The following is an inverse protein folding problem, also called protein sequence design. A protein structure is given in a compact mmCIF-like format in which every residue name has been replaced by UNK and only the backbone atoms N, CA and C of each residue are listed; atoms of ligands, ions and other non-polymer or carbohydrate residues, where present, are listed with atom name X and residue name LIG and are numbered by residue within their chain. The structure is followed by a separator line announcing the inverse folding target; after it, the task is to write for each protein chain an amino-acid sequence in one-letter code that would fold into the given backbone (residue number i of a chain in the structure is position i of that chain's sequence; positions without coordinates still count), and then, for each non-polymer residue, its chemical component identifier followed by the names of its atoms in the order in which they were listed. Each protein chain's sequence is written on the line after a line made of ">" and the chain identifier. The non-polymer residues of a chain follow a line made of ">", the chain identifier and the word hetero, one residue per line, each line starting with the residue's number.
data_IF_776911910281
#
_entry.id   IF_776911910281
#
_cell.length_a   1.000
_cell.length_b   1.000
_cell.length_c   1.000
_cell.angle_alpha   90.00
_cell.angle_beta   90.00
_cell.angle_gamma   90.00
#
_symmetry.space_group_name_H-M   'P 1'
#
loop_
_entity.id
_entity.type
_entity.pdbx_description
1 polymer ?
#
# COMPACT_ATOMS: atom_id res chain seq x y z
N UNK A 1 6.51 10.25 5.00
CA UNK A 1 7.63 10.09 4.41
C UNK A 1 7.99 8.86 3.46
N UNK A 2 8.42 9.15 2.39
CA UNK A 2 8.60 7.39 1.23
C UNK A 2 10.28 7.06 1.47
N UNK A 3 10.56 5.89 1.31
CA UNK A 3 11.93 5.34 1.34
C UNK A 3 11.42 4.08 0.63
N UNK A 4 12.42 3.58 -0.13
CA UNK A 4 12.28 2.51 -0.89
C UNK A 4 12.17 1.14 -0.20
N UNK A 5 10.73 0.58 -0.35
CA UNK A 5 10.22 -0.13 0.48
C UNK A 5 8.88 -0.35 1.65
N UNK A 6 9.24 1.33 1.73
CA UNK A 6 8.72 1.91 2.63
C UNK A 6 8.08 3.44 2.79
N UNK A 7 6.66 3.01 2.71
CA UNK A 7 6.12 4.18 3.00
C UNK A 7 5.15 4.74 4.14
N UNK A 8 6.16 5.60 4.84
CA UNK A 8 5.06 6.44 5.97
C UNK A 8 4.13 7.22 6.15
N UNK A 9 3.10 7.46 6.39
CA UNK A 9 1.53 7.75 6.02
C UNK A 9 1.24 8.49 7.69
N UNK A 10 1.89 9.68 7.66
CA UNK A 10 1.58 10.19 9.37
C UNK A 10 0.42 11.40 9.14
N UNK A 11 -1.05 11.70 9.71
CA UNK A 11 -1.62 12.68 9.61
C UNK A 11 -1.60 12.85 11.12
N UNK A 12 -2.22 14.32 11.33
CA UNK A 12 -1.90 14.86 12.75
C UNK A 12 -3.30 15.86 12.29
N UNK A 13 -4.52 14.90 13.25
CA UNK A 13 -5.88 15.84 13.60
C UNK A 13 -5.94 17.05 13.91
N UNK A 14 -5.78 18.19 12.92
CA UNK A 14 -5.96 19.77 13.98
C UNK A 14 -7.20 19.86 14.20
N UNK A 15 -8.65 18.68 13.98
CA UNK A 15 -9.99 19.49 14.26
C UNK A 15 -10.46 18.34 15.04
N UNK A 16 -11.20 18.80 15.91
CA UNK A 16 -11.64 17.49 16.85
C UNK A 16 -12.54 16.47 15.86
N UNK A 17 -13.15 17.00 14.66
CA UNK A 17 -13.68 15.51 13.38
C UNK A 17 -12.70 15.05 12.80
N UNK A 18 -11.66 15.98 12.92
CA UNK A 18 -10.33 15.11 12.21
C UNK A 18 -9.83 13.82 13.21
N UNK A 19 -9.06 13.15 12.38
CA UNK A 19 -8.56 11.74 12.89
C UNK A 19 -7.08 11.38 12.73
N UNK A 20 -6.64 11.38 13.70
CA UNK A 20 -4.64 11.72 13.69
C UNK A 20 -4.23 9.82 13.45
N UNK A 21 -3.98 9.35 12.43
CA UNK A 21 -3.26 8.55 11.95
C UNK A 21 -1.14 8.37 11.76
N UNK A 22 -0.92 7.08 12.42
CA UNK A 22 0.42 7.10 11.89
C UNK A 22 0.91 5.74 10.99
N UNK A 23 0.91 5.79 10.03
CA UNK A 23 1.18 4.28 9.35
C UNK A 23 2.49 3.87 8.63
N UNK A 24 3.00 2.72 8.95
CA UNK A 24 4.43 2.89 8.21
C UNK A 24 3.94 1.23 7.65
N UNK A 25 3.78 1.66 5.92
CA UNK A 25 3.35 0.74 5.24
C UNK A 25 4.67 0.28 4.42
N UNK A 26 5.47 -1.15 5.08
CA UNK A 26 6.44 -1.29 4.41
C UNK A 26 5.70 -2.25 2.97
N UNK A 27 6.75 -2.59 2.05
CA UNK A 27 6.45 -3.89 1.07
C UNK A 27 7.50 -4.25 0.68
N UNK A 28 7.77 -5.39 0.26
CA UNK A 28 8.89 -5.97 -0.49
C UNK A 28 8.48 -7.27 -1.47
N UNK A 29 9.43 -7.43 -2.57
CA UNK A 29 9.24 -8.45 -3.29
C UNK A 29 9.56 -9.67 -3.06
N UNK A 30 8.52 -10.96 -3.30
CA UNK A 30 8.87 -12.36 -2.68
C UNK A 30 8.43 -13.33 -3.98
N UNK A 31 9.24 -13.73 -4.44
CA UNK A 31 9.72 -14.63 -5.63
C UNK A 31 9.09 -15.62 -4.73
N UNK A 32 8.07 -16.55 -5.02
CA UNK A 32 8.07 -17.96 -4.55
C UNK A 32 7.98 -18.51 -6.01
N UNK A 33 8.05 -19.76 -6.09
CA UNK A 33 8.36 -20.97 -7.00
C UNK A 33 7.18 -21.54 -7.21
N UNK A 34 5.67 -21.21 -6.59
CA UNK A 34 4.51 -21.75 -6.94
C UNK A 34 3.61 -20.34 -7.57
N UNK A 35 3.64 -19.80 -6.85
CA UNK A 35 2.51 -18.53 -7.35
C UNK A 35 3.89 -17.43 -8.45
N UNK A 36 4.87 -17.14 -8.59
CA UNK A 36 5.41 -16.20 -9.04
C UNK A 36 5.50 -15.16 -8.19
N UNK A 37 5.86 -13.93 -8.49
CA UNK A 37 6.64 -13.06 -8.57
C UNK A 37 5.55 -12.17 -7.39
N UNK A 38 5.34 -12.26 -6.04
CA UNK A 38 4.38 -11.25 -5.24
C UNK A 38 4.65 -10.35 -4.44
N UNK A 39 4.17 -9.62 -4.19
CA UNK A 39 4.77 -8.29 -3.19
C UNK A 39 3.90 -8.45 -2.01
N UNK A 40 4.66 -8.75 -0.80
CA UNK A 40 4.38 -8.81 0.86
C UNK A 40 4.17 -7.33 1.11
N UNK A 41 2.90 -7.40 2.04
CA UNK A 41 2.37 -5.51 2.42
C UNK A 41 2.68 -5.77 3.88
N UNK A 42 3.50 -5.29 4.75
CA UNK A 42 3.09 -4.89 6.30
C UNK A 42 2.76 -3.68 6.69
N UNK A 43 1.63 -3.67 7.01
CA UNK A 43 0.67 -2.01 7.33
C UNK A 43 0.70 -2.13 9.18
N UNK A 44 1.35 -1.71 9.59
CA UNK A 44 1.55 -1.03 11.51
C UNK A 44 1.17 -0.02 11.15
N UNK A 45 0.92 0.74 12.90
CA UNK A 45 0.67 1.62 12.84
C UNK A 45 0.03 2.03 14.10
N UNK A 46 -0.60 3.09 14.03
CA UNK A 46 -1.78 3.56 15.33
C UNK A 46 -2.68 4.49 14.45
N UNK A 47 -3.64 4.12 14.51
CA UNK A 47 -5.24 4.93 13.93
C UNK A 47 -5.91 5.54 15.08
N UNK A 48 -6.01 6.65 15.38
CA UNK A 48 -6.64 7.14 16.62
C UNK A 48 -6.55 6.62 18.10
N UNK A 49 -5.54 6.75 18.64
CA UNK A 49 -5.02 6.25 19.51
C UNK A 49 -5.16 4.76 19.29
N UNK A 50 -4.63 3.41 18.94
CA UNK A 50 -5.38 2.44 18.67
C UNK A 50 -4.46 1.74 17.69
N UNK A 51 -3.14 1.24 18.30
CA UNK A 51 -2.25 0.16 17.66
C UNK A 51 -2.95 -0.89 16.69
N UNK A 52 -2.19 -1.30 15.50
CA UNK A 52 -2.84 -1.95 14.39
C UNK A 52 -1.69 -2.49 13.74
N UNK A 53 -1.61 -3.54 13.49
CA UNK A 53 -0.65 -4.63 12.23
C UNK A 53 -1.68 -5.48 11.60
N UNK A 54 -1.53 -5.36 10.28
CA UNK A 54 -1.88 -6.23 9.20
C UNK A 54 -0.88 -6.42 8.33
N UNK A 55 -0.88 -7.77 7.34
CA UNK A 55 0.11 -7.96 6.85
C UNK A 55 -0.35 -8.64 5.46
N UNK A 56 -0.76 -8.39 4.56
CA UNK A 56 -1.15 -8.82 3.13
C UNK A 56 -0.07 -9.38 2.33
N UNK A 57 -0.26 -10.17 1.25
CA UNK A 57 0.29 -10.42 0.36
C UNK A 57 -0.70 -10.16 -0.75
N UNK A 58 0.42 -9.40 -2.09
CA UNK A 58 -0.14 -9.24 -3.36
C UNK A 58 0.34 -9.82 -4.67
N UNK A 59 -0.34 -10.72 -5.41
CA UNK A 59 0.58 -10.70 -6.58
C UNK A 59 1.11 -9.79 -7.31
N UNK A 60 2.24 -9.94 -8.31
CA UNK A 60 2.87 -9.03 -9.36
C UNK A 60 1.65 -7.91 -9.54
N UNK A 61 0.19 -9.06 -10.32
CA UNK A 61 -0.82 -8.27 -10.98
C UNK A 61 -1.83 -7.01 -10.30
N UNK A 62 -2.09 -7.52 -9.18
CA UNK A 62 -2.84 -7.11 -8.17
C UNK A 62 -1.87 -5.96 -6.68
N UNK A 63 -0.60 -6.01 -6.81
CA UNK A 63 0.24 -4.99 -5.98
C UNK A 63 -0.11 -3.22 -6.29
N UNK A 64 -0.55 -3.54 -7.76
CA UNK A 64 -0.94 -2.43 -7.85
C UNK A 64 -2.50 -1.80 -7.12
N UNK A 65 -2.96 -2.59 -6.87
CA UNK A 65 -4.34 -2.26 -6.18
C UNK A 65 -4.07 -2.43 -4.61
N UNK A 66 -2.13 -2.52 -3.87
CA UNK A 66 -2.35 -2.34 -2.84
C UNK A 66 -3.04 -1.09 -1.97
N UNK A 67 -3.18 0.31 -2.43
CA UNK A 67 -4.04 1.15 -2.08
C UNK A 67 -5.13 1.48 -2.11
N UNK A 68 -6.07 0.27 -2.48
CA UNK A 68 -7.17 -0.16 -1.97
C UNK A 68 -7.25 -0.95 -0.23
N UNK A 69 -6.38 -1.95 -0.45
CA UNK A 69 -6.11 -3.49 0.40
C UNK A 69 -5.79 -2.43 1.74
N UNK A 70 -4.87 -1.78 1.20
CA UNK A 70 -4.46 -0.24 2.53
C UNK A 70 -5.28 0.45 3.19
N UNK A 71 -6.39 0.99 2.56
CA UNK A 71 -7.24 1.77 3.27
C UNK A 71 -8.50 1.30 3.33
N UNK A 72 -8.83 0.25 3.05
CA UNK A 72 -9.84 -0.79 3.50
C UNK A 72 -9.67 -1.58 5.05
N UNK A 73 -8.06 -1.82 4.93
CA UNK A 73 -7.29 -2.12 6.50
C UNK A 73 -7.70 -1.22 7.19
N UNK A 74 -7.17 0.08 7.04
CA UNK A 74 -7.51 1.37 7.60
C UNK A 74 -8.73 1.70 8.43
N UNK A 75 -9.87 1.44 7.36
CA UNK A 75 -11.11 2.10 7.20
C UNK A 75 -12.11 1.02 8.69
N UNK A 76 -11.31 0.08 8.70
CA UNK A 76 -11.74 -1.47 9.27
C UNK A 76 -11.30 -1.34 10.94
N UNK A 77 -10.40 -0.90 10.68
CA UNK A 77 -9.20 -0.44 12.03
C UNK A 77 -10.09 0.46 12.73
N UNK A 78 -10.61 1.91 12.31
CA UNK A 78 -11.23 3.32 12.96
C UNK A 78 -11.17 4.13 12.39
N UNK A 79 -10.36 4.32 10.98
CA UNK A 79 -10.42 5.60 10.01
C UNK A 79 -12.04 5.69 9.16
N UNK A 80 -12.40 6.52 9.13
CA UNK A 80 -13.90 7.29 8.08
C UNK A 80 -13.36 6.38 6.87
N UNK A 81 -14.72 6.38 6.65
CA UNK A 81 -14.21 5.88 4.73
C UNK A 81 -13.81 7.36 3.96
N UNK A 82 -14.59 8.46 4.75
CA UNK A 82 -14.13 10.18 3.91
C UNK A 82 -12.67 10.01 4.42
N UNK A 83 -12.11 9.68 5.48
CA UNK A 83 -10.68 10.03 5.51
C UNK A 83 -10.06 8.52 5.04
N UNK A 84 -10.24 7.55 4.07
CA UNK A 84 -9.29 6.50 2.93
C UNK A 84 -8.41 7.40 2.76
N UNK A 85 -7.08 6.37 3.18
CA UNK A 85 -5.67 6.78 3.27
C UNK A 85 -5.54 7.40 1.75
N UNK A 86 -5.41 8.44 1.74
CA UNK A 86 -4.68 9.73 0.22
C UNK A 86 -3.58 8.95 -0.29
N UNK A 87 -3.23 7.75 -0.07
CA UNK A 87 -1.88 6.84 -0.65
C UNK A 87 -2.28 7.24 -2.16
N UNK A 88 -2.85 6.79 -2.69
CA UNK A 88 -3.17 7.46 -4.37
C UNK A 88 -2.94 9.38 -4.51
N UNK A 89 -3.59 9.84 -3.79
CA UNK A 89 -3.00 11.18 -3.68
C UNK A 89 -1.79 11.68 -3.04
N UNK A 90 -0.98 10.90 -2.69
CA UNK A 90 0.37 11.21 -1.94
C UNK A 90 1.47 11.44 -3.00
N UNK A 91 2.29 12.40 -2.81
CA UNK A 91 3.64 12.87 -3.38
C UNK A 91 4.41 11.89 -4.05
N UNK A 92 4.43 10.87 -3.15
CA UNK A 92 5.66 9.36 -3.08
C UNK A 92 4.77 8.29 -3.70
N UNK A 93 3.39 8.14 -4.32
CA UNK A 93 2.62 7.43 -4.82
C UNK A 93 3.34 6.86 -6.24
N UNK A 94 3.62 7.97 -6.89
CA UNK A 94 4.44 7.78 -8.02
C UNK A 94 5.80 6.95 -7.70
N UNK A 95 6.61 7.73 -7.33
CA UNK A 95 7.44 6.85 -6.56
C UNK A 95 7.38 5.79 -5.97
N UNK A 96 7.00 5.24 -5.30
CA UNK A 96 6.27 3.76 -4.89
C UNK A 96 6.21 2.84 -6.11
N UNK A 97 5.35 3.62 -6.86
CA UNK A 97 4.94 3.09 -8.14
C UNK A 97 6.04 2.55 -9.28
N UNK A 98 7.27 3.04 -9.12
CA UNK A 98 8.68 3.33 -10.00
C UNK A 98 9.12 2.34 -9.26
N UNK A 99 9.04 2.04 -8.08
CA UNK A 99 9.94 0.97 -7.23
C UNK A 99 9.51 -0.09 -7.25
N UNK A 100 7.82 -0.41 -7.53
CA UNK A 100 7.48 -1.55 -7.29
C UNK A 100 7.49 -1.91 -8.60
N UNK A 101 7.11 -1.41 -9.33
CA UNK A 101 7.82 -1.66 -10.92
C UNK A 101 8.77 -2.39 -11.06
N UNK A 102 10.08 -1.55 -11.03
CA UNK A 102 11.75 -1.48 -10.57
C UNK A 102 11.63 -3.05 -10.37
N UNK A 103 11.64 -3.31 -8.82
CA UNK A 103 12.01 -4.52 -8.05
C UNK A 103 11.00 -5.61 -8.57
N UNK A 104 10.07 -5.52 -8.97
CA UNK A 104 8.77 -6.64 -9.62
C UNK A 104 9.70 -7.16 -11.09
N UNK A 105 10.69 -6.63 -11.28
CA UNK A 105 11.62 -6.79 -13.12
C UNK A 105 10.40 -6.44 -14.06
N UNK A 106 9.51 -6.02 -13.88
CA UNK A 106 8.46 -4.95 -15.45
C UNK A 106 8.85 -4.72 -16.18
N UNK A 107 9.84 -4.89 -16.69
CA UNK A 107 10.33 -4.67 -18.08
C UNK A 107 9.44 -3.85 -18.71
N UNK A 108 9.56 -2.22 -19.27
CA UNK A 108 9.04 -1.44 -19.75
C UNK A 108 8.85 -2.42 -21.61
N UNK A 109 7.79 -3.40 -22.09
CA UNK A 109 8.13 -3.59 -23.49
C UNK A 109 7.79 -5.53 -23.32
N UNK A 110 7.44 -6.19 -22.14
CA UNK A 110 6.61 -7.31 -21.71
C UNK A 110 5.19 -7.13 -22.11
N UNK A 111 4.51 -7.85 -23.28
CA UNK A 111 3.29 -7.67 -23.17
C UNK A 111 2.44 -7.70 -21.82
N UNK A 112 1.24 -7.20 -21.86
CA UNK A 112 0.57 -7.16 -20.73
C UNK A 112 -0.28 -8.32 -20.97
N UNK A 113 -0.59 -9.18 -20.41
CA UNK A 113 -1.16 -10.22 -20.55
C UNK A 113 -2.72 -9.89 -20.54
N UNK A 114 -3.49 -10.35 -21.89
CA UNK A 114 -4.89 -9.36 -22.09
C UNK A 114 -5.83 -10.70 -21.43
N UNK A 115 -5.51 -11.52 -20.44
CA UNK A 115 -6.14 -12.16 -19.65
C UNK A 115 -6.48 -11.86 -18.09
N UNK A 116 -5.90 -10.48 -17.95
CA UNK A 116 -6.54 -9.59 -16.47
C UNK A 116 -7.51 -8.54 -16.92
N UNK A 117 -7.71 -8.19 -18.05
CA UNK A 117 -8.64 -7.05 -18.07
C UNK A 117 -10.47 -7.82 -18.72
N UNK A 118 -10.87 -8.71 -17.47
CA UNK A 118 -12.15 -9.06 -17.78
C UNK A 118 -13.00 -8.42 -16.63
#
# INVERSE_FOLDING_TARGET
>A
MYEPGHLHLTHVALQPSDISYDIHLRYNVEEDPKQGTSMHFTMQGEINGKPFEEQFQLPRDLAFNFAHDASRIAIRHGLPNSAALPIAQHKDYDRMFADIRDKLHAKSGDPVKPEHLE
#
